data_IF_072679018630
#
_entry.id   IF_072679018630
#
_cell.length_a   1.000
_cell.length_b   1.000
_cell.length_c   1.000
_cell.angle_alpha   90.00
_cell.angle_beta   90.00
_cell.angle_gamma   90.00
#
_symmetry.space_group_name_H-M   'P 1'
#
loop_
_entity.id
_entity.type
_entity.pdbx_description
1 polymer ?
#
# COMPACT_ATOMS: atom_id res chain seq x y z
N UNK A 1 -23.18 -2.61 12.15
CA UNK A 1 -22.02 -2.89 11.76
C UNK A 1 -21.85 -3.80 10.56
N UNK A 2 -22.43 -5.27 10.72
CA UNK A 2 -23.12 -5.92 9.48
C UNK A 2 -23.92 -5.27 7.89
N UNK A 3 -24.83 -4.46 8.87
CA UNK A 3 -25.94 -3.20 7.77
C UNK A 3 -25.12 -2.21 6.55
N UNK A 4 -23.94 -1.92 7.32
CA UNK A 4 -22.85 -0.89 6.40
C UNK A 4 -22.28 -1.76 5.68
N UNK A 5 -21.62 -2.83 6.32
CA UNK A 5 -20.86 -3.75 5.52
C UNK A 5 -21.49 -4.04 4.44
N UNK A 6 -23.09 -4.63 4.42
CA UNK A 6 -23.95 -5.45 3.43
C UNK A 6 -24.24 -4.31 2.52
N UNK A 7 -24.76 -3.01 2.77
CA UNK A 7 -25.00 -2.01 1.71
C UNK A 7 -23.72 -1.72 0.81
N UNK A 8 -22.92 -1.65 1.22
CA UNK A 8 -21.81 -1.53 0.18
C UNK A 8 -21.14 -2.77 -0.66
N UNK A 9 -21.60 -3.94 0.20
CA UNK A 9 -21.30 -4.89 -0.92
C UNK A 9 -22.49 -5.32 -2.12
N UNK A 10 -23.74 -4.48 -1.95
CA UNK A 10 -24.35 -5.04 -2.79
C UNK A 10 -24.64 -4.45 -4.66
N UNK A 11 -23.31 -2.99 -4.20
CA UNK A 11 -23.01 -2.20 -5.19
C UNK A 11 -21.50 -2.42 -5.64
N UNK A 12 -20.24 -3.09 -5.42
CA UNK A 12 -18.97 -3.39 -5.92
C UNK A 12 -18.76 -4.70 -5.66
N UNK A 13 -18.62 -5.17 -6.84
CA UNK A 13 -17.58 -6.20 -6.53
C UNK A 13 -16.25 -6.25 -6.20
N UNK A 14 -16.18 -7.29 -5.21
CA UNK A 14 -15.37 -6.65 -4.26
C UNK A 14 -13.68 -7.31 -4.82
N UNK A 15 -14.16 -8.25 -5.53
CA UNK A 15 -12.97 -9.25 -6.47
C UNK A 15 -13.74 -8.63 -8.10
N UNK A 16 -12.53 -8.19 -8.77
CA UNK A 16 -12.91 -8.28 -10.38
C UNK A 16 -12.37 -9.47 -10.72
N UNK A 17 -11.13 -9.72 -10.63
CA UNK A 17 -10.11 -10.97 -11.32
C UNK A 17 -9.99 -11.91 -9.51
N UNK A 18 -10.30 -13.39 -9.85
CA UNK A 18 -9.73 -14.23 -9.22
C UNK A 18 -9.67 -15.42 -10.39
N UNK A 19 -8.32 -16.04 -10.30
CA UNK A 19 -8.03 -16.99 -10.90
C UNK A 19 -7.11 -18.01 -10.85
N UNK A 20 -6.57 -19.03 -11.61
CA UNK A 20 -5.32 -19.69 -11.72
C UNK A 20 -4.72 -19.34 -13.25
N UNK A 21 -3.76 -18.90 -13.32
CA UNK A 21 -3.07 -18.59 -14.70
C UNK A 21 -2.04 -19.57 -15.06
N UNK A 22 -1.60 -19.87 -16.16
CA UNK A 22 -0.72 -20.53 -16.39
C UNK A 22 0.06 -20.58 -17.10
N UNK A 23 1.40 -19.86 -17.52
CA UNK A 23 1.80 -19.35 -18.65
C UNK A 23 3.18 -21.11 -19.03
N UNK A 24 3.31 -21.33 -20.07
CA UNK A 24 4.31 -21.84 -21.28
C UNK A 24 5.84 -21.22 -20.63
N UNK A 25 6.92 -21.84 -20.55
CA UNK A 25 8.11 -21.57 -20.48
C UNK A 25 8.21 -20.30 -21.35
N UNK A 26 9.00 -19.41 -20.93
CA UNK A 26 9.08 -17.86 -21.46
C UNK A 26 8.03 -17.24 -22.33
N UNK A 27 6.85 -17.70 -21.89
CA UNK A 27 5.97 -16.96 -22.38
C UNK A 27 5.57 -15.40 -21.44
N UNK A 28 5.50 -14.24 -22.23
CA UNK A 28 5.43 -12.76 -21.69
C UNK A 28 4.15 -12.86 -21.88
N UNK A 29 3.63 -11.69 -20.95
CA UNK A 29 2.26 -11.22 -21.06
C UNK A 29 2.79 -9.66 -20.42
N UNK A 30 1.82 -8.42 -21.27
CA UNK A 30 2.34 -7.31 -20.66
C UNK A 30 3.51 -6.86 -21.72
N UNK A 31 3.84 -4.98 -21.86
CA UNK A 31 3.39 -4.45 -21.08
C UNK A 31 1.78 -3.88 -20.68
N UNK A 32 1.35 -3.65 -19.26
CA UNK A 32 0.51 -3.37 -18.95
C UNK A 32 0.16 -2.77 -18.08
N UNK A 33 -0.63 -1.82 -17.44
CA UNK A 33 -0.88 -1.47 -16.23
C UNK A 33 -2.81 -0.73 -16.31
N UNK A 34 -3.00 -1.14 -14.59
CA UNK A 34 -4.40 -0.96 -14.62
C UNK A 34 -4.61 -0.37 -13.07
N UNK A 35 -5.56 0.37 -12.78
CA UNK A 35 -5.97 0.58 -11.71
C UNK A 35 -6.03 -0.33 -10.44
N UNK A 36 -6.20 -1.45 -10.41
CA UNK A 36 -6.11 -2.33 -9.56
C UNK A 36 -4.92 -2.70 -8.79
N UNK A 37 -5.35 -3.59 -7.81
CA UNK A 37 -3.67 -3.72 -6.88
C UNK A 37 -3.92 -5.15 -7.15
N UNK A 38 -2.83 -6.05 -7.80
CA UNK A 38 -2.65 -7.20 -8.24
C UNK A 38 -1.71 -8.13 -7.13
N UNK A 39 -2.63 -8.92 -6.81
CA UNK A 39 -1.66 -9.86 -5.85
C UNK A 39 -1.73 -11.52 -6.82
N UNK A 40 -0.46 -11.91 -7.13
CA UNK A 40 -0.19 -13.34 -7.53
C UNK A 40 1.03 -14.14 -6.42
N UNK A 41 0.39 -15.01 -6.41
CA UNK A 41 0.93 -16.05 -5.83
C UNK A 41 1.53 -16.97 -6.71
N UNK A 42 3.17 -17.78 -6.50
CA UNK A 42 4.05 -18.19 -7.40
C UNK A 42 3.41 -19.79 -6.84
N UNK A 43 2.18 -20.45 -7.39
CA UNK A 43 2.11 -21.94 -7.22
C UNK A 43 2.79 -22.93 -7.25
N UNK A 44 3.54 -22.33 -8.47
CA UNK A 44 4.65 -23.48 -8.89
C UNK A 44 5.38 -22.74 -10.27
N UNK A 45 6.58 -23.03 -10.72
CA UNK A 45 7.77 -22.68 -11.24
C UNK A 45 8.22 -21.52 -10.31
N UNK A 46 8.61 -20.76 -11.78
CA UNK A 46 9.57 -19.39 -11.39
C UNK A 46 9.36 -18.21 -12.70
N UNK A 47 9.06 -16.76 -11.66
CA UNK A 47 9.03 -15.89 -13.17
C UNK A 47 9.35 -14.79 -12.68
N UNK A 48 9.85 -13.79 -13.64
CA UNK A 48 10.28 -12.19 -13.96
C UNK A 48 8.84 -11.02 -13.73
N UNK A 49 8.89 -10.56 -12.58
CA UNK A 49 8.48 -9.26 -13.01
C UNK A 49 9.26 -8.25 -13.44
N UNK A 50 9.24 -7.73 -14.70
CA UNK A 50 10.03 -6.05 -15.24
C UNK A 50 8.65 -5.29 -15.15
N UNK A 51 9.54 -4.13 -14.46
CA UNK A 51 9.02 -2.92 -14.31
C UNK A 51 10.37 -1.64 -15.25
N UNK A 52 9.78 -0.30 -15.46
CA UNK A 52 10.11 0.36 -16.03
C UNK A 52 11.69 0.72 -15.95
N UNK A 53 12.42 0.45 -14.39
CA UNK A 53 13.52 0.49 -13.97
C UNK A 53 14.34 -0.91 -13.46
N UNK A 54 13.68 -1.91 -13.42
CA UNK A 54 14.24 -3.18 -12.57
C UNK A 54 12.92 -4.68 -12.94
N UNK A 55 13.67 -5.66 -12.79
CA UNK A 55 13.33 -6.91 -13.16
C UNK A 55 13.45 -7.73 -11.64
N UNK A 56 12.51 -8.26 -11.25
CA UNK A 56 12.28 -9.04 -10.02
C UNK A 56 12.10 -10.43 -10.30
N UNK A 57 12.90 -11.37 -9.75
CA UNK A 57 12.57 -12.76 -10.09
C UNK A 57 11.57 -13.12 -8.70
N UNK A 58 10.94 -13.94 -8.69
CA UNK A 58 9.73 -14.75 -7.96
C UNK A 58 9.68 -16.27 -8.21
N UNK A 59 9.88 -17.20 -7.26
CA UNK A 59 9.96 -18.58 -7.23
C UNK A 59 8.62 -19.11 -6.52
N UNK A 60 8.62 -20.09 -6.69
CA UNK A 60 7.06 -21.08 -5.76
C UNK A 60 7.46 -20.80 -4.42
N UNK A 61 6.02 -20.64 -4.00
CA UNK A 61 5.49 -19.97 -2.72
C UNK A 61 5.75 -18.46 -2.04
N UNK A 62 6.61 -17.70 -3.15
CA UNK A 62 6.81 -16.25 -3.42
C UNK A 62 5.45 -15.49 -3.70
N UNK A 63 5.29 -14.50 -3.77
CA UNK A 63 3.89 -13.72 -3.48
C UNK A 63 4.77 -12.38 -4.39
N UNK A 64 3.88 -11.47 -5.31
CA UNK A 64 3.55 -10.49 -5.58
C UNK A 64 2.77 -9.35 -5.62
N UNK A 65 2.90 -8.24 -4.67
CA UNK A 65 1.61 -7.42 -4.37
C UNK A 65 1.88 -6.09 -6.07
N UNK A 66 1.40 -6.36 -6.85
CA UNK A 66 1.63 -4.99 -7.75
C UNK A 66 0.33 -4.18 -7.69
N UNK A 67 0.91 -2.77 -6.92
CA UNK A 67 0.57 -1.82 -6.69
C UNK A 67 -0.77 -1.01 -8.01
N UNK A 68 -1.36 0.07 -7.59
CA UNK A 68 -2.09 0.76 -8.46
C UNK A 68 -1.13 1.10 -9.52
N UNK A 69 -1.65 1.12 -10.96
CA UNK A 69 -1.14 2.01 -11.86
C UNK A 69 0.18 2.09 -12.49
N UNK A 70 0.99 0.50 -11.31
CA UNK A 70 2.79 0.23 -11.91
C UNK A 70 2.17 -0.35 -13.68
N UNK A 71 2.85 0.10 -14.50
CA UNK A 71 2.89 -0.54 -15.49
C UNK A 71 4.15 -1.60 -15.54
N UNK A 72 4.33 -3.28 -15.61
CA UNK A 72 5.10 -4.31 -15.89
C UNK A 72 4.50 -5.18 -16.37
N UNK A 73 5.49 -5.55 -16.84
CA UNK A 73 5.49 -7.19 -17.81
C UNK A 73 5.99 -8.54 -17.29
N UNK A 74 5.06 -9.47 -17.30
CA UNK A 74 5.20 -10.41 -16.30
C UNK A 74 5.72 -11.40 -17.95
N UNK A 75 7.00 -12.33 -17.29
CA UNK A 75 8.08 -13.74 -18.11
C UNK A 75 8.14 -14.91 -17.13
N UNK A 76 7.54 -15.52 -17.67
CA UNK A 76 7.75 -17.08 -17.21
C UNK A 76 9.24 -17.21 -17.54
N UNK A 77 9.41 -18.42 -16.27
CA UNK A 77 10.53 -18.76 -16.31
C UNK A 77 10.76 -20.16 -17.55
N UNK A 78 11.90 -20.90 -17.28
CA UNK A 78 12.66 -22.10 -17.55
C UNK A 78 11.13 -23.15 -17.52
N UNK A 79 10.51 -23.25 -16.51
CA UNK A 79 9.30 -24.40 -16.47
C UNK A 79 7.87 -23.31 -16.82
N UNK A 80 6.79 -24.64 -16.66
CA UNK A 80 5.64 -24.44 -17.02
C UNK A 80 5.30 -23.55 -15.27
N UNK A 81 4.85 -22.33 -15.59
CA UNK A 81 4.56 -21.39 -14.48
C UNK A 81 3.23 -21.11 -13.95
N UNK A 82 2.78 -21.74 -12.96
CA UNK A 82 1.07 -21.44 -12.47
C UNK A 82 1.00 -20.19 -11.24
N UNK A 83 -0.01 -19.07 -11.77
CA UNK A 83 0.14 -17.94 -11.00
C UNK A 83 -1.32 -18.61 -10.31
N UNK A 84 -1.48 -18.19 -9.25
CA UNK A 84 -3.09 -17.81 -8.23
C UNK A 84 -3.13 -16.31 -8.34
N UNK A 85 -3.88 -15.66 -9.13
CA UNK A 85 -3.88 -14.30 -9.42
C UNK A 85 -5.20 -13.64 -8.92
N UNK A 86 -5.20 -12.86 -8.12
CA UNK A 86 -5.86 -11.67 -7.48
C UNK A 86 -6.08 -10.15 -7.41
N UNK A 87 -6.98 -9.70 -8.03
CA UNK A 87 -7.27 -8.44 -8.33
C UNK A 87 -8.35 -7.65 -7.63
N UNK A 88 -8.10 -6.24 -6.99
CA UNK A 88 -9.28 -5.57 -6.50
C UNK A 88 -8.92 -4.25 -6.56
N UNK A 89 -10.04 -3.68 -6.80
CA UNK A 89 -10.09 -2.27 -6.05
C UNK A 89 -9.55 -1.21 -5.13
N UNK A 90 -8.30 -0.15 -5.03
CA UNK A 90 -8.02 0.17 -3.41
C UNK A 90 -9.11 0.53 -3.18
N UNK A 91 -10.29 1.51 -3.80
CA UNK A 91 -11.24 1.63 -2.75
C UNK A 91 -12.30 0.68 -2.15
N UNK A 92 -12.00 -0.15 -2.42
CA UNK A 92 -12.84 -1.08 -1.59
C UNK A 92 -12.42 -1.65 -0.18
N UNK A 93 -11.29 -1.08 0.31
CA UNK A 93 -10.44 -0.40 1.77
C UNK A 93 -10.59 0.59 1.99
N UNK A 94 -11.09 1.51 1.63
CA UNK A 94 -11.15 3.01 2.07
C UNK A 94 -12.08 3.12 3.37
N UNK A 95 -12.61 2.40 2.80
CA UNK A 95 -14.30 2.71 3.77
C UNK A 95 -14.53 1.37 4.92
N UNK A 96 -13.26 0.72 5.03
CA UNK A 96 -13.28 -0.18 5.97
C UNK A 96 -12.44 0.50 7.54
N UNK A 97 -13.60 0.96 7.97
CA UNK A 97 -13.40 1.51 9.46
C UNK A 97 -13.64 0.56 10.69
N UNK A 98 -13.27 -0.51 11.20
CA UNK A 98 -13.20 -1.53 12.18
C UNK A 98 -14.16 -0.65 13.34
N UNK A 99 -13.77 0.42 13.45
CA UNK A 99 -14.35 1.46 15.01
C UNK A 99 -15.34 1.76 14.81
N UNK A 100 -15.80 1.64 13.60
CA UNK A 100 -17.60 3.14 13.05
C UNK A 100 -17.25 4.57 13.73
N UNK A 101 -16.23 4.73 14.68
CA UNK A 101 -16.41 6.22 15.05
C UNK A 101 -15.15 7.25 13.97
N UNK A 102 -15.00 6.91 13.22
CA UNK A 102 -14.15 7.82 12.58
C UNK A 102 -12.55 8.22 12.81
N UNK A 103 -11.83 7.61 13.76
CA UNK A 103 -11.21 7.70 14.67
C UNK A 103 -9.80 7.45 14.33
N UNK A 104 -9.91 6.24 13.18
CA UNK A 104 -9.33 4.88 13.19
C UNK A 104 -8.05 6.16 12.38
N UNK A 105 -6.82 7.25 13.01
CA UNK A 105 -6.05 7.49 11.92
C UNK A 105 -4.66 6.55 11.63
N UNK A 106 -5.05 5.05 11.96
CA UNK A 106 -3.48 4.28 11.72
C UNK A 106 -3.90 2.71 10.65
N UNK A 107 -5.43 2.87 10.53
CA UNK A 107 -5.13 1.84 9.31
C UNK A 107 -5.53 2.20 8.26
N UNK A 108 -4.85 3.11 7.45
CA UNK A 108 -5.08 3.20 5.99
C UNK A 108 -4.00 1.97 4.96
N UNK A 109 -5.24 1.22 4.89
CA UNK A 109 -4.29 0.24 4.04
C UNK A 109 -4.22 0.65 2.39
N UNK A 110 -4.19 1.62 2.42
CA UNK A 110 -4.54 2.41 0.94
C UNK A 110 -2.99 3.10 0.47
N UNK A 111 -2.93 3.26 1.48
CA UNK A 111 -1.47 4.01 1.55
C UNK A 111 -0.14 2.91 1.59
N UNK A 112 -0.35 1.60 1.73
CA UNK A 112 0.68 0.64 1.46
C UNK A 112 0.57 0.43 -0.15
N UNK A 113 -0.44 0.27 -0.71
CA UNK A 113 -0.73 0.28 -2.29
C UNK A 113 -0.45 1.28 -3.06
N UNK A 114 0.35 2.56 -2.39
CA UNK A 114 0.95 3.58 -3.22
C UNK A 114 1.58 3.86 -4.44
N UNK A 115 1.60 4.38 -5.30
CA UNK A 115 2.36 4.32 -6.81
C UNK A 115 4.06 4.28 -5.95
N UNK A 116 4.09 4.58 -4.54
CA UNK A 116 6.02 4.34 -4.16
C UNK A 116 6.04 3.40 -3.53
N UNK A 117 5.42 2.47 -3.15
CA UNK A 117 5.58 0.99 -3.15
C UNK A 117 5.00 -0.04 -4.44
N UNK A 118 5.56 0.73 -5.31
CA UNK A 118 4.74 0.10 -6.83
C UNK A 118 5.35 -2.11 -6.93
N UNK A 119 5.99 -2.19 -6.01
CA UNK A 119 5.53 -3.74 -5.86
C UNK A 119 6.25 -4.51 -4.10
N UNK A 120 5.36 -5.15 -4.02
CA UNK A 120 5.70 -6.18 -2.74
C UNK A 120 6.23 -7.48 -3.17
N UNK A 121 7.47 -7.70 -2.57
CA UNK A 121 7.40 -9.08 -2.43
C UNK A 121 7.98 -9.62 -1.29
N UNK A 122 6.63 -10.65 -1.10
CA UNK A 122 6.05 -11.42 0.16
C UNK A 122 7.48 -12.87 -0.08
N UNK A 123 7.64 -13.27 1.02
CA UNK A 123 8.39 -14.49 0.85
C UNK A 123 8.30 -15.23 1.88
N UNK A 124 7.69 -16.49 1.80
CA UNK A 124 7.45 -17.45 2.88
C UNK A 124 6.30 -17.20 4.39
N UNK A 125 5.67 -16.42 3.45
CA UNK A 125 4.43 -16.37 4.74
C UNK A 125 3.17 -16.80 4.31
N UNK A 126 3.17 -18.11 5.29
CA UNK A 126 2.15 -19.16 5.22
C UNK A 126 0.72 -18.44 5.56
N UNK A 127 0.77 -17.14 6.71
CA UNK A 127 -0.56 -16.43 6.89
C UNK A 127 -1.10 -15.87 5.80
N UNK A 128 -0.49 -14.86 4.86
CA UNK A 128 -0.87 -14.45 3.93
C UNK A 128 -1.29 -15.40 2.51
N UNK A 129 -0.34 -16.45 2.51
CA UNK A 129 -0.63 -17.55 1.41
C UNK A 129 -2.30 -18.22 1.89
N UNK A 130 -2.09 -18.72 3.06
CA UNK A 130 -3.57 -19.12 3.47
C UNK A 130 -4.82 -18.47 3.49
N UNK A 131 -4.70 -17.17 3.52
CA UNK A 131 -6.19 -15.82 3.21
C UNK A 131 -6.19 -15.82 1.79
N UNK A 132 -5.30 -15.61 1.00
CA UNK A 132 -5.45 -15.16 -0.43
C UNK A 132 -5.88 -17.34 -0.53
N UNK A 133 -6.18 -18.04 -0.32
CA UNK A 133 -6.22 -19.25 -0.99
C UNK A 133 -7.46 -19.62 -0.70
N UNK A 134 -8.22 -18.55 0.61
CA UNK A 134 -9.85 -18.96 1.13
C UNK A 134 -10.31 -17.99 0.44
N UNK A 135 -10.01 -16.66 -0.10
CA UNK A 135 -10.62 -15.92 -0.63
C UNK A 135 -10.95 -16.51 -2.15
N UNK A 136 -9.77 -17.25 -2.89
CA UNK A 136 -10.16 -17.40 -4.15
C UNK A 136 -11.18 -19.16 -3.80
N UNK A 137 -11.11 -19.69 -2.74
CA UNK A 137 -11.60 -20.85 -2.50
C UNK A 137 -13.19 -20.49 -2.48
N UNK A 138 -13.58 -19.44 -1.51
CA UNK A 138 -15.01 -18.89 -1.13
C UNK A 138 -15.48 -18.50 -2.82
N UNK A 139 -14.54 -17.50 -3.37
CA UNK A 139 -15.07 -17.45 -5.18
C UNK A 139 -15.15 -18.16 -6.39
N UNK A 140 -14.30 -19.03 -5.78
CA UNK A 140 -15.49 -20.61 -6.69
C UNK A 140 -16.17 -21.40 -6.40
N UNK A 141 -16.32 -21.64 -4.91
CA UNK A 141 -17.64 -22.56 -4.33
C UNK A 141 -18.81 -21.29 -4.71
N UNK A 142 -18.63 -20.29 -4.25
CA UNK A 142 -19.73 -19.35 -4.00
C UNK A 142 -21.44 -19.86 -2.92
N UNK A 143 -20.63 -20.66 -1.87
CA UNK A 143 -21.67 -20.84 -1.16
C UNK A 143 -22.68 -19.93 -0.23
N UNK A 144 -23.51 -20.18 0.17
CA UNK A 144 -24.59 -19.06 0.71
C UNK A 144 -23.83 -18.38 1.48
N UNK A 145 -23.77 -16.82 1.43
CA UNK A 145 -23.30 -15.83 2.30
C UNK A 145 -21.94 -15.73 2.00
N UNK A 146 -21.15 -16.66 0.86
CA UNK A 146 -19.37 -16.01 0.58
C UNK A 146 -19.18 -15.22 0.26
N UNK A 147 -19.68 -14.18 -0.10
CA UNK A 147 -19.62 -12.77 -0.15
C UNK A 147 -19.05 -12.04 1.36
N UNK A 148 -19.91 -12.21 2.07
CA UNK A 148 -19.94 -11.99 3.67
C UNK A 148 -18.24 -12.40 3.86
N UNK A 149 -17.52 -14.14 3.76
CA UNK A 149 -16.55 -14.66 4.28
C UNK A 149 -15.43 -13.92 3.22
N UNK A 150 -15.94 -13.62 2.10
CA UNK A 150 -14.60 -13.00 1.34
C UNK A 150 -14.58 -11.45 1.92
N UNK A 151 -15.02 -11.06 2.22
CA UNK A 151 -14.98 -9.76 2.90
C UNK A 151 -14.14 -9.80 4.14
N UNK A 152 -14.25 -10.40 4.90
CA UNK A 152 -13.61 -11.08 6.08
C UNK A 152 -12.35 -11.28 5.92
N UNK A 153 -11.93 -11.90 4.81
CA UNK A 153 -10.75 -13.30 4.11
C UNK A 153 -10.13 -11.66 4.10
N UNK A 154 -10.63 -10.82 3.14
CA UNK A 154 -9.76 -9.95 2.74
C UNK A 154 -9.15 -8.81 3.19
N UNK A 155 -9.91 -8.47 4.06
CA UNK A 155 -10.08 -7.63 5.73
C UNK A 155 -8.71 -8.11 6.68
N UNK A 156 -8.81 -9.76 6.39
CA UNK A 156 -7.52 -10.34 7.29
C UNK A 156 -6.21 -10.31 6.38
N UNK A 157 -6.54 -10.32 5.03
CA UNK A 157 -5.41 -10.13 4.04
C UNK A 157 -4.67 -8.99 4.38
N UNK A 158 -5.24 -8.04 4.31
CA UNK A 158 -4.80 -6.72 4.43
C UNK A 158 -3.79 -6.14 5.93
N UNK A 159 -4.31 -6.78 6.61
CA UNK A 159 -4.09 -6.97 8.39
C UNK A 159 -2.68 -7.61 7.94
N UNK A 160 -2.51 -8.75 7.45
CA UNK A 160 -1.56 -9.73 7.56
C UNK A 160 -0.24 -8.76 6.46
N UNK A 161 -0.77 -8.18 5.51
CA UNK A 161 0.15 -7.74 4.29
C UNK A 161 0.68 -6.06 4.86
N UNK A 162 -0.14 -5.96 6.12
CA UNK A 162 0.84 -4.54 6.52
C UNK A 162 1.78 -4.95 8.16
N UNK A 163 0.91 -6.01 8.45
CA UNK A 163 2.22 -6.60 9.45
C UNK A 163 3.59 -7.17 8.95
N UNK A 164 3.34 -7.91 7.40
CA UNK A 164 4.19 -8.63 6.91
C UNK A 164 5.63 -6.57 6.65
N UNK A 165 4.85 -5.96 6.39
CA UNK A 165 5.43 -4.75 6.28
C UNK A 165 5.77 -4.17 6.95
N UNK A 166 5.19 -3.82 8.27
CA UNK A 166 5.57 -3.36 9.32
C UNK A 166 6.77 -4.35 9.83
N UNK A 167 6.28 -5.36 10.33
CA UNK A 167 7.39 -6.40 10.35
C UNK A 167 8.79 -6.26 9.69
N UNK A 168 8.86 -6.43 8.42
CA UNK A 168 9.85 -5.84 7.12
C UNK A 168 10.17 -5.11 6.79
N UNK A 169 9.86 -3.54 7.31
CA UNK A 169 10.43 -2.63 7.50
C UNK A 169 10.86 -2.39 8.93
N UNK A 170 10.63 -2.71 9.93
CA UNK A 170 11.06 -2.89 11.13
C UNK A 170 12.68 -4.34 11.51
N UNK A 171 13.35 -4.81 10.47
CA UNK A 171 14.15 -5.09 10.73
C UNK A 171 15.08 -4.67 9.43
N UNK A 172 15.18 -3.81 8.43
CA UNK A 172 15.77 -2.77 8.30
C UNK A 172 16.11 -2.12 9.41
N UNK A 173 15.07 -1.73 10.51
CA UNK A 173 15.23 -1.00 11.22
C UNK A 173 15.76 -1.69 12.48
N UNK A 174 17.02 -2.15 12.54
CA UNK A 174 17.46 -2.42 13.87
C UNK A 174 17.57 -1.84 14.03
N UNK A 175 17.76 -0.34 14.04
CA UNK A 175 18.19 0.96 14.71
C UNK A 175 16.64 1.61 15.62
N UNK A 176 16.45 1.47 17.19
CA UNK A 176 15.30 2.02 17.55
C UNK A 176 14.91 3.10 17.67
N UNK A 177 16.26 4.23 17.40
CA UNK A 177 15.96 5.62 17.06
C UNK A 177 15.69 5.69 15.81
N UNK A 178 15.76 5.17 14.69
CA UNK A 178 14.97 5.21 13.45
C UNK A 178 12.93 4.81 13.49
N UNK A 179 13.22 3.46 14.52
CA UNK A 179 11.93 3.36 14.62
C UNK A 179 10.83 4.39 15.39
N UNK A 180 11.73 4.87 16.58
CA UNK A 180 11.27 6.23 17.07
C UNK A 180 10.89 6.71 16.65
N UNK A 181 11.52 7.43 15.79
CA UNK A 181 11.50 8.56 14.71
C UNK A 181 10.23 8.53 14.07
N UNK A 182 10.15 7.10 12.91
CA UNK A 182 9.21 7.08 12.40
C UNK A 182 7.69 6.81 13.14
N UNK A 183 7.66 6.09 14.18
CA UNK A 183 6.48 6.70 14.61
C UNK A 183 6.47 7.69 15.07
N UNK A 184 7.11 8.56 16.07
CA UNK A 184 6.95 10.03 16.32
C UNK A 184 6.38 10.86 15.36
N UNK A 185 6.59 10.60 14.01
CA UNK A 185 6.63 11.81 12.79
C UNK A 185 4.70 11.04 12.21
N UNK A 186 4.67 9.63 12.16
CA UNK A 186 3.03 9.54 11.88
C UNK A 186 2.39 9.47 12.69
N UNK A 187 2.64 9.72 14.16
CA UNK A 187 1.92 10.14 15.39
C UNK A 187 1.33 12.01 15.32
N UNK A 188 2.70 12.48 15.14
CA UNK A 188 2.52 13.68 14.90
C UNK A 188 2.48 14.75 13.82
N UNK A 189 2.71 14.26 12.58
CA UNK A 189 2.50 14.91 11.12
C UNK A 189 1.64 15.87 11.21
N UNK A 190 0.13 16.10 11.81
CA UNK A 190 -0.43 17.59 11.31
C UNK A 190 -0.42 18.44 12.54
N UNK A 191 0.98 18.31 13.43
CA UNK A 191 1.28 19.71 13.88
C UNK A 191 2.55 19.82 13.51
N UNK A 192 2.87 21.38 14.18
CA UNK A 192 3.62 22.04 13.47
C UNK A 192 5.43 21.18 14.20
N UNK A 193 5.66 19.85 13.60
CA UNK A 193 6.89 19.04 14.19
C UNK A 193 8.28 19.93 13.50
N UNK A 194 9.49 19.93 14.07
CA UNK A 194 10.57 20.33 13.18
C UNK A 194 11.47 18.77 13.36
N UNK A 195 12.18 18.91 12.19
CA UNK A 195 13.21 17.50 12.04
C UNK A 195 14.38 17.75 13.73
N UNK A 196 14.63 18.76 14.81
CA UNK A 196 14.96 18.90 15.87
C UNK A 196 13.93 17.74 16.82
N UNK A 197 12.89 18.09 16.81
CA UNK A 197 11.55 17.41 17.64
C UNK A 197 11.50 16.06 17.13
N UNK A 198 11.55 15.86 16.44
CA UNK A 198 12.09 14.14 16.08
C UNK A 198 12.95 13.54 16.29
N UNK A 199 14.35 14.25 16.23
CA UNK A 199 15.76 14.13 16.80
C UNK A 199 15.58 13.95 18.33
N UNK A 200 14.77 14.80 19.24
CA UNK A 200 14.97 15.05 20.34
C UNK A 200 14.53 13.79 21.55
N UNK A 201 12.99 13.04 20.32
CA UNK A 201 12.64 11.88 20.79
C UNK A 201 12.73 10.74 20.63
N UNK A 202 13.75 10.86 20.26
CA UNK A 202 14.67 9.28 19.71
C UNK A 202 15.98 9.17 20.73
N UNK A 203 16.72 10.53 21.22
CA UNK A 203 17.64 10.58 21.69
C UNK A 203 18.87 10.55 21.04
N UNK A 204 18.99 11.02 19.71
CA UNK A 204 19.59 10.94 18.60
C UNK A 204 20.30 12.53 18.48
N UNK A 205 21.15 12.95 17.68
CA UNK A 205 21.19 14.13 16.84
C UNK A 205 20.84 14.34 15.61
N UNK A 206 20.37 15.42 15.05
CA UNK A 206 19.40 15.59 13.96
C UNK A 206 20.54 14.77 12.79
N UNK A 207 21.59 15.20 12.90
CA UNK A 207 22.79 14.44 11.73
C UNK A 207 22.38 13.25 11.51
N UNK A 208 23.23 12.22 12.91
CA UNK A 208 22.53 10.97 12.62
C UNK A 208 21.53 10.40 12.67
N UNK A 209 20.06 10.85 12.68
CA UNK A 209 18.72 10.85 12.27
C UNK A 209 18.61 11.12 10.54
N UNK A 210 19.85 12.24 10.23
CA UNK A 210 19.61 12.13 8.56
C UNK A 210 19.95 11.04 8.22
N UNK A 211 21.47 10.51 8.94
CA UNK A 211 22.08 9.46 8.03
C UNK A 211 21.14 8.31 8.46
N UNK A 212 20.42 7.72 9.51
CA UNK A 212 19.61 6.82 9.43
C UNK A 212 18.83 6.60 8.40
N UNK A 213 17.84 7.90 8.20
CA UNK A 213 16.60 8.32 6.87
C UNK A 213 17.17 7.92 5.80
N UNK A 214 18.69 8.56 5.34
CA UNK A 214 19.05 8.15 3.88
C UNK A 214 19.50 6.72 3.44
N UNK A 215 20.30 6.23 4.66
CA UNK A 215 20.84 5.05 4.96
C UNK A 215 19.76 3.64 4.84
N UNK A 216 18.58 3.55 5.34
CA UNK A 216 17.19 2.72 5.85
C UNK A 216 15.83 3.03 4.89
N UNK A 217 15.46 4.33 4.20
CA UNK A 217 14.82 4.96 3.67
C UNK A 217 14.94 5.26 2.27
N UNK A 218 16.56 5.41 1.90
CA UNK A 218 16.67 6.36 0.96
C UNK A 218 16.41 7.75 0.97
N UNK A 219 15.36 8.30 2.18
CA UNK A 219 15.24 9.73 2.09
C UNK A 219 15.50 10.10 2.95
N UNK A 220 15.03 11.87 3.30
CA UNK A 220 15.45 12.58 4.41
C UNK A 220 14.00 12.76 5.24
N UNK A 221 14.54 13.09 6.27
CA UNK A 221 12.85 12.73 7.76
C UNK A 221 12.18 13.66 7.43
N UNK A 222 12.84 14.67 6.82
CA UNK A 222 11.72 15.81 6.13
C UNK A 222 11.12 15.38 4.82
N UNK A 223 11.83 14.87 4.06
CA UNK A 223 10.81 14.01 2.72
C UNK A 223 10.12 13.27 3.30
N UNK A 224 10.50 12.22 4.66
CA UNK A 224 9.77 11.22 5.10
C UNK A 224 8.11 12.24 5.65
N UNK A 225 7.96 13.42 6.62
CA UNK A 225 7.20 13.76 6.70
C UNK A 225 6.28 14.62 5.83
N UNK A 226 6.90 15.14 4.86
CA UNK A 226 6.47 15.89 3.67
C UNK A 226 5.37 14.57 3.32
N UNK A 227 5.79 13.44 2.82
CA UNK A 227 5.35 12.14 2.19
C UNK A 227 4.08 11.89 2.61
N UNK A 228 4.31 11.61 4.09
CA UNK A 228 3.02 11.59 5.02
C UNK A 228 1.77 12.42 4.93
N UNK A 229 2.02 13.67 4.89
CA UNK A 229 1.61 15.04 5.01
C UNK A 229 0.98 14.98 3.50
N UNK A 230 1.51 14.77 2.42
CA UNK A 230 0.59 14.65 1.13
C UNK A 230 0.11 13.25 0.62
N UNK A 231 0.47 12.14 1.19
CA UNK A 231 -0.50 11.31 1.23
C UNK A 231 -1.61 11.31 1.75
N UNK A 232 -1.99 11.71 3.36
CA UNK A 232 -3.39 12.26 3.41
C UNK A 232 -3.97 13.73 2.79
N UNK A 233 -2.62 14.55 2.41
CA UNK A 233 -3.63 15.64 1.76
C UNK A 233 -4.48 15.45 0.60
N UNK A 234 -4.06 14.38 -0.36
CA UNK A 234 -4.61 13.94 -1.44
C UNK A 234 -5.87 13.26 -1.26
N UNK A 235 -6.01 12.27 -0.16
CA UNK A 235 -7.15 11.60 0.59
C UNK A 235 -8.30 12.52 0.57
N UNK A 236 -7.93 14.17 1.62
CA UNK A 236 -8.74 14.70 1.89
C UNK A 236 -9.60 15.19 0.74
N UNK A 237 -8.65 16.07 -0.39
CA UNK A 237 -8.83 16.58 -1.30
C UNK A 237 -9.65 15.79 -2.31
N UNK A 238 -9.46 14.59 -2.64
CA UNK A 238 -10.60 13.55 -3.13
C UNK A 238 -11.67 13.17 -2.39
N UNK A 239 -11.86 13.07 -0.99
CA UNK A 239 -13.23 12.46 -0.33
C UNK A 239 -13.90 13.31 0.86
N UNK A 240 -13.23 14.60 0.63
CA UNK A 240 -14.38 15.56 1.18
C UNK A 240 -14.48 17.05 0.38
N UNK A 241 -15.62 18.06 1.14
CA UNK A 241 -15.59 19.69 0.45
C UNK A 241 -14.54 20.52 1.18
N UNK A 242 -13.54 20.41 1.24
CA UNK A 242 -12.47 21.01 2.38
C UNK A 242 -12.06 21.49 1.02
N UNK A 243 -12.05 22.77 1.26
CA UNK A 243 -10.57 23.97 0.38
C UNK A 243 -9.31 23.13 0.32
N UNK A 244 -8.63 23.60 -0.54
CA UNK A 244 -6.79 23.39 -0.77
C UNK A 244 -6.06 24.28 0.53
N UNK A 245 -6.75 25.75 1.03
CA UNK A 245 -6.25 25.98 2.31
C UNK A 245 -6.60 25.21 3.32
N UNK A 246 -7.74 24.76 3.36
CA UNK A 246 -8.05 23.70 4.61
C UNK A 246 -7.43 22.81 5.16
N UNK A 247 -7.16 22.05 3.99
CA UNK A 247 -5.94 20.85 3.77
C UNK A 247 -5.14 21.00 3.90
N UNK A 248 -4.20 21.89 3.46
CA UNK A 248 -2.72 22.44 3.54
C UNK A 248 -2.81 22.62 4.72
N UNK A 249 -3.67 22.83 5.43
CA UNK A 249 -3.16 23.40 7.36
C UNK A 249 -4.08 22.06 8.32
N UNK A 250 -4.98 21.05 7.68
CA UNK A 250 -5.17 19.89 8.17
C UNK A 250 -4.04 19.21 8.39
N UNK A 251 -3.12 18.82 7.24
CA UNK A 251 -2.34 18.27 6.87
C UNK A 251 -0.78 18.37 7.63
N UNK A 252 -0.94 19.59 8.55
CA UNK A 252 0.58 20.09 8.66
C UNK A 252 1.23 21.19 8.06
N UNK A 253 0.86 21.35 6.92
CA UNK A 253 2.05 22.73 6.08
C UNK A 253 1.73 23.49 7.00
N UNK A 254 2.45 24.61 7.35
CA UNK A 254 2.06 25.92 7.59
C UNK A 254 2.05 26.79 6.34
N UNK A 255 2.37 26.79 4.95
CA UNK A 255 2.07 27.07 3.84
C UNK A 255 1.43 27.08 2.85
N UNK A 256 0.42 27.05 2.26
CA UNK A 256 -0.13 26.81 1.20
C UNK A 256 0.77 26.66 -0.46
N UNK A 257 1.35 27.83 -0.29
CA UNK A 257 2.44 27.87 -1.40
C UNK A 257 3.94 26.52 -1.23
N UNK A 258 3.84 26.57 -0.46
CA UNK A 258 4.97 25.20 0.18
C UNK A 258 4.45 23.80 -0.05
N UNK A 259 3.14 23.60 0.29
CA UNK A 259 2.37 22.18 0.38
C UNK A 259 2.09 22.19 -1.71
N UNK A 260 1.49 23.40 -2.04
CA UNK A 260 1.11 23.31 -3.79
C UNK A 260 2.71 22.55 -4.29
N UNK A 261 3.88 23.43 -3.91
CA UNK A 261 4.80 23.00 -4.32
C UNK A 261 5.76 21.52 -4.05
N UNK A 262 5.38 21.08 -2.92
CA UNK A 262 5.69 19.66 -2.40
C UNK A 262 4.82 18.51 -3.32
N UNK A 263 3.44 19.40 -3.29
CA UNK A 263 2.29 18.26 -4.21
C UNK A 263 2.83 18.19 -5.46
N UNK A 264 3.42 19.07 -6.36
CA UNK A 264 3.63 18.97 -7.36
C UNK A 264 5.08 18.63 -7.86
N UNK A 265 6.18 18.63 -6.80
CA UNK A 265 6.94 17.86 -7.11
C UNK A 265 7.44 16.38 -6.62
N UNK A 266 5.93 15.93 -5.92
CA UNK A 266 6.05 14.19 -5.43
C UNK A 266 4.61 13.97 -7.21
N UNK A 267 4.33 14.50 -6.95
CA UNK A 267 2.81 13.69 -7.60
C UNK A 267 2.83 14.16 -9.19
N UNK A 268 3.75 15.14 -9.42
CA UNK A 268 3.15 15.91 -10.89
C UNK A 268 2.17 17.00 -11.42
N UNK A 269 1.68 17.07 -10.24
CA UNK A 269 -0.02 17.75 -10.76
C UNK A 269 0.03 18.49 -9.75
N UNK A 270 -0.88 19.59 -9.77
CA UNK A 270 -1.44 20.60 -8.21
C UNK A 270 -2.62 20.38 -7.66
N UNK A 271 -2.92 20.91 -6.57
CA UNK A 271 -3.97 20.31 -5.52
C UNK A 271 -5.57 21.05 -6.24
N UNK A 272 -5.20 21.34 -7.21
CA UNK A 272 -6.85 21.68 -8.03
C UNK A 272 -7.01 20.46 -9.25
N UNK A 273 -5.82 19.88 -9.31
CA UNK A 273 -5.61 18.45 -10.51
C UNK A 273 -6.04 17.41 -9.68
N UNK A 274 -6.17 17.35 -8.23
CA UNK A 274 -6.62 16.37 -7.56
C UNK A 274 -8.12 16.26 -7.22
N UNK A 275 -8.80 17.40 -6.57
CA UNK A 275 -10.33 17.57 -6.55
C UNK A 275 -10.95 17.64 -7.98
N UNK A 276 -10.51 17.50 -9.18
CA UNK A 276 -10.95 16.93 -10.37
C UNK A 276 -11.03 15.47 -10.47
#
# INVERSE_FOLDING_TARGET
MLEGITENLKHKRLADVFRFVSFRPFETFGPHKHLRIEINYVKKGNCILHLENESISFSENEMMVICSNVEHTFEAGSEDTTLMQLEFLPEVFSRFNPDGHGQTKDLAPVTIFSEENRLIKIVNNVRIMRAVQRIVNEMNQKSKYYQYLVVMYYAELLILIYRYLDEAYLPICTNDSLKKAISYIRLNYQSDITISDVASQTGVGERYLRKLFSQYLNLSPLDYLNQIRINKAIELLRNTEMSVKEVCFACGFQSPQYFSRILKQQMGISPREVTK
#
